data_IF_599046950580
#
_entry.id   IF_599046950580
#
_cell.length_a   1.000
_cell.length_b   1.000
_cell.length_c   1.000
_cell.angle_alpha   90.00
_cell.angle_beta   90.00
_cell.angle_gamma   90.00
#
_symmetry.space_group_name_H-M   'P 1'
#
loop_
_entity.id
_entity.type
_entity.pdbx_description
1 polymer ?
#
# COMPACT_ATOMS: atom_id res chain seq x y z
N UNK A 1 -40.51 -17.10 46.36
CA UNK A 1 -41.24 -16.46 45.12
C UNK A 1 -40.74 -17.03 43.87
N UNK A 2 -41.60 -17.69 42.75
CA UNK A 2 -40.85 -18.18 41.77
C UNK A 2 -40.62 -17.41 40.72
N UNK A 3 -39.43 -17.04 40.06
CA UNK A 3 -38.84 -15.63 38.87
C UNK A 3 -39.41 -16.76 38.16
N UNK A 4 -40.73 -16.11 37.52
CA UNK A 4 -40.90 -16.59 35.80
C UNK A 4 -39.93 -16.20 35.05
N UNK A 5 -39.72 -17.55 34.11
CA UNK A 5 -38.23 -17.52 33.35
C UNK A 5 -37.83 -16.63 32.12
N UNK A 6 -39.04 -15.69 31.48
CA UNK A 6 -39.23 -14.54 30.99
C UNK A 6 -38.35 -13.22 31.36
N UNK A 7 -38.38 -13.48 32.93
CA UNK A 7 -37.86 -12.17 33.78
C UNK A 7 -36.15 -12.36 34.04
N UNK A 8 -36.07 -13.81 33.70
CA UNK A 8 -34.26 -14.05 33.65
C UNK A 8 -33.82 -13.70 32.81
N UNK A 9 -34.33 -13.73 31.67
CA UNK A 9 -33.94 -13.88 30.04
C UNK A 9 -34.27 -12.07 29.90
N UNK A 10 -35.05 -11.37 30.27
CA UNK A 10 -34.72 -9.80 30.32
C UNK A 10 -33.82 -9.16 31.07
N UNK A 11 -33.86 -9.98 32.54
CA UNK A 11 -32.28 -9.95 33.40
C UNK A 11 -30.87 -9.80 32.25
N UNK A 12 -30.65 -10.60 31.22
CA UNK A 12 -29.74 -10.89 30.76
C UNK A 12 -29.46 -9.99 29.68
N UNK A 13 -30.50 -9.06 28.96
CA UNK A 13 -30.36 -7.88 28.36
C UNK A 13 -29.62 -8.69 26.84
N UNK A 14 -28.49 -7.71 26.38
CA UNK A 14 -27.57 -7.93 25.03
C UNK A 14 -26.39 -8.76 25.85
N UNK A 15 -26.24 -9.54 26.82
CA UNK A 15 -25.28 -10.38 27.42
C UNK A 15 -26.00 -12.22 26.84
N UNK A 16 -27.25 -12.28 26.61
CA UNK A 16 -28.10 -12.98 26.66
C UNK A 16 -27.76 -13.78 25.03
N UNK A 17 -27.62 -12.76 23.97
CA UNK A 17 -27.51 -12.83 22.50
C UNK A 17 -25.96 -13.34 22.30
N UNK A 18 -25.34 -12.33 23.14
CA UNK A 18 -23.73 -12.71 23.16
C UNK A 18 -22.90 -14.49 23.46
N UNK A 19 -23.65 -14.67 24.06
CA UNK A 19 -23.86 -16.30 24.90
C UNK A 19 -24.31 -17.03 23.95
N UNK A 20 -25.63 -17.21 23.48
CA UNK A 20 -26.38 -17.49 22.21
C UNK A 20 -25.09 -17.78 20.81
N UNK A 21 -25.00 -16.38 20.13
CA UNK A 21 -23.94 -16.58 19.43
C UNK A 21 -22.32 -17.32 20.02
N UNK A 22 -21.72 -17.46 21.11
CA UNK A 22 -20.81 -17.98 21.05
C UNK A 22 -21.24 -19.33 21.55
N UNK A 23 -22.69 -20.01 21.99
CA UNK A 23 -22.68 -21.15 21.44
C UNK A 23 -22.47 -21.62 20.54
N UNK A 24 -23.40 -21.13 19.63
CA UNK A 24 -23.06 -21.24 18.15
C UNK A 24 -21.62 -21.57 17.58
N UNK A 25 -20.82 -20.49 17.70
CA UNK A 25 -19.88 -20.42 17.38
C UNK A 25 -18.83 -21.87 17.44
N UNK A 26 -19.14 -22.14 19.14
CA UNK A 26 -18.24 -23.17 19.54
C UNK A 26 -18.73 -24.50 19.01
N UNK A 27 -19.86 -24.61 18.64
CA UNK A 27 -20.56 -25.98 18.37
C UNK A 27 -20.04 -26.36 17.02
N UNK A 28 -20.19 -25.39 16.45
CA UNK A 28 -19.28 -25.04 14.64
C UNK A 28 -17.63 -25.50 14.68
N UNK A 29 -17.41 -24.82 16.21
CA UNK A 29 -15.41 -24.81 15.72
C UNK A 29 -15.43 -26.23 16.20
N UNK A 30 -15.90 -26.72 17.14
CA UNK A 30 -15.65 -28.09 17.87
C UNK A 30 -16.25 -28.95 16.79
N UNK A 31 -16.80 -29.32 15.97
CA UNK A 31 -17.40 -30.42 15.08
C UNK A 31 -16.06 -30.19 14.13
N UNK A 32 -15.79 -29.02 13.15
CA UNK A 32 -14.75 -28.37 12.54
C UNK A 32 -12.96 -28.99 12.98
N UNK A 33 -12.73 -29.03 14.42
CA UNK A 33 -11.86 -29.57 14.85
C UNK A 33 -11.61 -30.95 14.91
N UNK A 34 -12.82 -31.67 15.32
CA UNK A 34 -13.27 -32.92 16.15
C UNK A 34 -12.88 -33.89 14.34
N UNK A 35 -13.26 -33.55 12.89
CA UNK A 35 -12.98 -34.02 11.52
C UNK A 35 -11.76 -34.81 11.50
N UNK A 36 -11.71 -35.62 10.79
CA UNK A 36 -10.62 -36.54 10.33
C UNK A 36 -9.34 -36.02 9.67
N UNK A 37 -10.22 -35.29 8.88
CA UNK A 37 -9.00 -33.83 7.85
C UNK A 37 -8.87 -32.58 8.97
N UNK A 38 -9.32 -32.03 10.29
CA UNK A 38 -9.23 -30.97 10.80
C UNK A 38 -8.10 -29.91 10.30
N UNK A 39 -7.15 -30.12 9.74
CA UNK A 39 -6.47 -28.97 9.49
C UNK A 39 -6.99 -28.51 8.27
N UNK A 40 -7.21 -29.16 7.22
CA UNK A 40 -7.69 -28.09 5.88
C UNK A 40 -9.86 -27.84 5.95
N UNK A 41 -9.79 -28.37 6.91
CA UNK A 41 -11.33 -27.78 7.51
C UNK A 41 -11.25 -26.64 8.49
N UNK A 42 -10.61 -26.43 8.80
CA UNK A 42 -10.06 -25.48 9.94
C UNK A 42 -9.60 -24.53 8.81
N UNK A 43 -8.74 -24.91 7.95
CA UNK A 43 -8.03 -23.80 7.23
C UNK A 43 -8.93 -23.02 6.16
N UNK A 44 -10.39 -24.06 5.67
CA UNK A 44 -11.53 -23.16 4.93
C UNK A 44 -11.72 -22.48 5.84
N UNK A 45 -11.96 -22.85 7.25
CA UNK A 45 -13.40 -21.63 7.85
C UNK A 45 -12.65 -21.01 9.10
N UNK A 46 -11.24 -20.60 9.04
CA UNK A 46 -10.26 -19.42 10.16
C UNK A 46 -11.00 -18.31 10.11
N UNK A 47 -12.01 -17.66 9.31
CA UNK A 47 -12.53 -16.78 9.76
C UNK A 47 -13.57 -17.15 11.33
N UNK A 48 -14.16 -17.94 10.99
CA UNK A 48 -15.18 -18.71 12.48
C UNK A 48 -13.71 -18.86 13.38
N UNK A 49 -12.82 -19.17 13.47
CA UNK A 49 -11.79 -19.08 14.32
C UNK A 49 -11.15 -17.70 15.04
N UNK A 50 -10.86 -17.14 14.21
CA UNK A 50 -10.87 -15.63 14.26
C UNK A 50 -12.03 -14.90 15.12
N UNK A 51 -13.14 -15.00 15.04
CA UNK A 51 -14.33 -14.76 15.68
C UNK A 51 -14.12 -14.88 16.67
N UNK A 52 -14.14 -16.22 17.01
CA UNK A 52 -14.03 -16.95 18.37
C UNK A 52 -12.57 -16.43 19.34
N UNK A 53 -11.84 -16.13 18.77
CA UNK A 53 -10.89 -15.62 19.24
C UNK A 53 -10.65 -14.54 19.67
N UNK A 54 -11.51 -13.69 19.25
CA UNK A 54 -11.85 -11.92 18.84
C UNK A 54 -12.96 -11.87 20.55
N UNK A 55 -13.49 -12.84 20.72
CA UNK A 55 -14.95 -12.46 21.43
C UNK A 55 -14.93 -13.14 22.37
N UNK A 56 -13.40 -14.07 22.71
CA UNK A 56 -13.47 -15.00 23.44
C UNK A 56 -13.07 -13.52 25.21
N UNK A 57 -12.33 -13.05 25.05
CA UNK A 57 -12.32 -12.14 26.62
C UNK A 57 -13.59 -11.41 26.83
N UNK A 58 -14.97 -11.29 25.48
CA UNK A 58 -15.74 -10.55 26.39
C UNK A 58 -17.11 -11.43 26.82
N UNK A 59 -16.77 -12.71 26.24
CA UNK A 59 -17.54 -14.10 26.62
C UNK A 59 -17.04 -14.74 27.96
N UNK A 60 -16.01 -14.85 28.27
CA UNK A 60 -15.35 -14.98 29.69
C UNK A 60 -15.60 -14.32 30.71
N UNK A 61 -15.81 -12.89 30.30
CA UNK A 61 -15.31 -11.95 31.15
C UNK A 61 -17.71 -11.67 31.48
N UNK A 62 -18.21 -11.91 30.67
CA UNK A 62 -19.42 -12.21 30.52
C UNK A 62 -19.63 -13.38 31.50
N UNK A 63 -19.28 -14.53 30.92
CA UNK A 63 -19.88 -15.75 31.71
C UNK A 63 -19.49 -15.24 33.32
N UNK A 64 -18.29 -15.01 33.85
CA UNK A 64 -17.79 -14.98 35.02
C UNK A 64 -18.89 -13.97 35.76
N UNK A 65 -19.16 -12.75 34.82
CA UNK A 65 -19.72 -11.71 35.51
C UNK A 65 -21.16 -12.19 36.18
N UNK A 66 -21.83 -13.05 34.97
CA UNK A 66 -23.50 -13.69 35.10
C UNK A 66 -23.52 -14.57 36.71
N UNK A 67 -22.60 -15.40 36.43
CA UNK A 67 -22.33 -17.07 37.38
C UNK A 67 -22.08 -15.87 39.09
N UNK A 68 -21.37 -14.73 38.83
CA UNK A 68 -21.40 -14.09 40.94
C UNK A 68 -22.66 -13.36 40.88
N UNK A 69 -23.08 -13.02 40.01
CA UNK A 69 -24.54 -12.37 39.87
C UNK A 69 -25.94 -13.33 40.18
N UNK A 70 -25.79 -14.76 39.78
CA UNK A 70 -26.94 -15.78 39.75
C UNK A 70 -26.45 -16.25 40.86
N UNK A 71 -25.07 -16.59 41.50
CA UNK A 71 -25.25 -17.20 43.23
C UNK A 71 -25.39 -16.06 44.54
N UNK A 72 -25.55 -14.68 43.96
CA UNK A 72 -25.78 -13.67 44.81
C UNK A 72 -27.47 -13.75 44.70
N UNK A 73 -27.99 -13.62 43.73
CA UNK A 73 -29.62 -13.41 43.75
C UNK A 73 -30.03 -15.02 43.74
N UNK A 74 -29.35 -16.40 43.75
CA UNK A 74 -30.09 -17.38 44.02
C UNK A 74 -30.88 -18.08 42.82
N UNK A 75 -30.55 -17.77 41.60
CA UNK A 75 -31.00 -17.88 40.90
C UNK A 75 -30.86 -19.97 40.80
N UNK A 76 -31.99 -20.52 40.20
CA UNK A 76 -32.40 -21.43 39.90
C UNK A 76 -31.62 -22.27 38.93
N UNK A 77 -30.87 -23.31 39.39
CA UNK A 77 -29.90 -24.14 38.22
C UNK A 77 -30.37 -25.00 36.91
N UNK A 78 -31.97 -25.26 37.53
CA UNK A 78 -32.82 -25.61 36.01
C UNK A 78 -33.25 -24.52 35.23
N UNK A 79 -33.30 -23.05 35.24
CA UNK A 79 -33.58 -21.89 34.90
C UNK A 79 -32.89 -21.88 33.40
N UNK A 80 -33.66 -21.53 32.19
CA UNK A 80 -33.18 -21.51 31.03
C UNK A 80 -31.40 -20.47 30.97
N UNK A 81 -31.66 -19.32 31.66
CA UNK A 81 -30.07 -18.85 31.78
C UNK A 81 -29.18 -19.59 32.18
N UNK A 82 -28.88 -20.37 33.38
CA UNK A 82 -28.10 -21.34 34.03
C UNK A 82 -27.82 -22.74 32.88
N UNK A 83 -28.90 -22.68 32.43
CA UNK A 83 -28.83 -24.23 31.24
C UNK A 83 -27.63 -23.38 30.43
N UNK A 84 -27.54 -22.58 29.52
CA UNK A 84 -27.09 -21.40 28.27
C UNK A 84 -25.69 -21.16 28.89
N UNK A 85 -25.65 -21.07 30.38
CA UNK A 85 -24.06 -20.78 30.82
C UNK A 85 -23.53 -22.30 31.14
N UNK A 86 -24.67 -23.20 31.67
CA UNK A 86 -23.36 -24.69 31.49
C UNK A 86 -23.34 -25.13 30.13
N UNK A 87 -23.68 -24.79 29.38
CA UNK A 87 -23.99 -25.44 28.01
C UNK A 87 -22.30 -24.78 27.26
N UNK A 88 -22.78 -23.41 26.95
CA UNK A 88 -21.69 -22.49 26.92
C UNK A 88 -20.29 -22.63 27.55
N UNK A 89 -20.11 -22.66 28.79
CA UNK A 89 -18.90 -23.21 29.48
C UNK A 89 -18.25 -24.66 29.27
N UNK A 90 -19.47 -26.05 29.11
CA UNK A 90 -18.64 -27.16 28.55
C UNK A 90 -18.03 -26.93 27.09
N UNK A 91 -18.92 -26.36 26.14
CA UNK A 91 -18.42 -26.23 24.81
C UNK A 91 -16.94 -25.32 24.72
N UNK A 92 -17.03 -24.31 25.68
CA UNK A 92 -15.61 -23.60 25.76
C UNK A 92 -14.78 -24.75 26.37
N UNK A 93 -15.17 -25.43 27.23
CA UNK A 93 -14.06 -26.19 27.49
C UNK A 93 -13.71 -27.33 26.81
N UNK A 94 -14.84 -28.14 25.79
CA UNK A 94 -14.49 -28.88 24.76
C UNK A 94 -13.83 -28.21 23.96
N UNK A 95 -13.73 -27.03 23.05
CA UNK A 95 -13.14 -26.39 22.16
C UNK A 95 -11.49 -26.03 22.61
N UNK A 96 -11.35 -25.70 24.01
CA UNK A 96 -10.10 -25.67 24.65
C UNK A 96 -9.19 -26.74 24.21
N UNK A 97 -9.92 -27.84 25.41
CA UNK A 97 -9.68 -29.19 24.71
C UNK A 97 -9.27 -29.66 23.74
N UNK A 98 -9.66 -29.63 22.76
CA UNK A 98 -9.69 -29.78 21.43
C UNK A 98 -8.49 -29.17 20.39
N UNK A 99 -8.58 -27.79 21.15
CA UNK A 99 -7.22 -26.98 20.61
C UNK A 99 -6.04 -27.32 21.33
N UNK A 100 -5.73 -27.49 22.68
CA UNK A 100 -4.48 -28.10 22.86
C UNK A 100 -4.03 -29.12 22.93
N UNK A 101 -5.00 -30.12 22.64
CA UNK A 101 -4.56 -31.66 21.81
C UNK A 101 -4.03 -30.97 20.93
N UNK A 102 -4.60 -30.39 19.61
CA UNK A 102 -4.04 -29.95 18.29
C UNK A 102 -2.65 -28.87 18.39
N UNK A 103 -2.79 -28.00 19.03
CA UNK A 103 -1.53 -27.41 19.10
C UNK A 103 0.16 -28.36 19.25
N UNK A 104 0.95 -27.88 18.55
CA UNK A 104 2.34 -28.19 18.38
C UNK A 104 3.20 -27.80 19.16
N UNK A 105 2.83 -26.38 19.49
CA UNK A 105 3.62 -25.56 20.27
C UNK A 105 4.09 -26.05 21.32
N UNK A 106 5.54 -25.87 21.92
CA UNK A 106 5.59 -26.58 22.75
C UNK A 106 5.17 -25.53 24.24
N UNK A 107 4.77 -24.13 24.30
CA UNK A 107 4.60 -23.42 25.21
C UNK A 107 3.31 -23.61 24.16
N UNK A 108 2.08 -23.63 24.90
CA UNK A 108 0.91 -23.62 24.97
C UNK A 108 0.00 -22.11 25.43
N UNK A 109 -0.43 -21.22 24.65
CA UNK A 109 -1.15 -19.72 25.51
C UNK A 109 -1.93 -20.38 26.95
N UNK A 110 -2.72 -19.85 28.04
CA UNK A 110 -3.14 -20.16 29.12
C UNK A 110 -4.09 -19.40 28.65
N UNK A 111 -5.07 -18.79 27.73
CA UNK A 111 -6.24 -18.02 27.32
C UNK A 111 -6.41 -18.78 25.90
N UNK A 112 -7.85 -19.30 26.27
CA UNK A 112 -8.63 -19.84 24.69
C UNK A 112 -8.13 -19.47 23.41
N UNK A 113 -8.50 -17.77 23.97
CA UNK A 113 -8.29 -16.64 22.58
C UNK A 113 -7.36 -16.48 22.42
N UNK A 114 -5.86 -16.39 22.76
CA UNK A 114 -4.73 -16.82 22.04
C UNK A 114 -4.26 -18.21 21.67
N UNK A 115 -4.87 -19.31 22.43
CA UNK A 115 -4.89 -20.98 21.88
C UNK A 115 -5.07 -20.44 20.37
N UNK A 116 -6.30 -20.09 20.33
CA UNK A 116 -6.91 -20.67 18.60
C UNK A 116 -5.96 -19.88 17.94
N UNK A 117 -5.57 -18.41 18.19
CA UNK A 117 -4.61 -17.55 16.78
C UNK A 117 -3.27 -18.25 17.06
N UNK A 118 -2.64 -19.14 17.98
CA UNK A 118 -1.60 -20.02 17.74
C UNK A 118 -1.74 -21.25 16.59
N UNK A 119 -3.41 -21.43 17.01
CA UNK A 119 -3.86 -22.82 16.35
C UNK A 119 -4.00 -22.46 14.80
N UNK A 120 -4.24 -21.24 14.45
CA UNK A 120 -4.14 -20.51 13.35
C UNK A 120 -3.14 -20.23 12.75
N UNK A 121 -2.09 -19.89 13.25
CA UNK A 121 -0.65 -19.62 13.01
C UNK A 121 -0.11 -21.13 12.69
N UNK A 122 -0.55 -22.24 13.07
CA UNK A 122 0.21 -23.57 13.10
C UNK A 122 -0.17 -24.00 11.76
N UNK A 123 -1.94 -24.21 11.79
CA UNK A 123 -2.54 -24.79 10.22
C UNK A 123 -1.74 -23.53 9.10
N UNK A 124 -1.57 -22.58 8.89
CA UNK A 124 -1.20 -22.24 7.84
C UNK A 124 0.05 -21.99 7.82
N UNK A 125 0.61 -22.56 8.23
CA UNK A 125 2.52 -22.92 8.33
C UNK A 125 2.52 -24.66 8.11
N UNK A 126 1.73 -25.27 8.64
CA UNK A 126 1.40 -26.69 7.88
C UNK A 126 1.57 -26.97 6.55
N UNK A 127 0.96 -25.42 5.79
CA UNK A 127 0.93 -25.78 4.09
C UNK A 127 -0.67 -27.17 4.38
N UNK A 128 -1.27 -26.70 2.92
CA UNK A 128 -2.29 -27.44 2.03
C UNK A 128 -1.63 -28.71 1.43
N UNK A 129 -2.11 -29.49 1.36
CA UNK A 129 -2.55 -30.77 0.26
C UNK A 129 -2.71 -30.48 -0.96
N UNK A 130 -1.10 -30.83 -1.85
CA UNK A 130 -2.08 -29.75 -3.13
C UNK A 130 -2.57 -30.84 -4.14
N UNK A 131 -3.80 -30.25 -4.81
CA UNK A 131 -4.43 -31.15 -5.75
C UNK A 131 -3.95 -31.14 -6.94
N UNK A 132 -3.89 -31.80 -7.91
CA UNK A 132 -3.93 -31.97 -8.97
C UNK A 132 -3.62 -30.75 -10.38
N UNK A 133 -4.71 -30.00 -9.56
CA UNK A 133 -4.83 -28.71 -10.78
C UNK A 133 -4.52 -27.12 -9.99
N UNK A 134 -3.62 -26.33 -10.81
CA UNK A 134 -2.74 -25.13 -10.52
C UNK A 134 -3.95 -24.39 -9.87
N UNK A 135 -5.12 -24.25 -10.47
CA UNK A 135 -5.68 -23.50 -9.46
C UNK A 135 -6.58 -24.13 -8.03
N UNK A 136 -6.87 -24.72 -8.20
CA UNK A 136 -6.69 -25.67 -6.98
C UNK A 136 -5.27 -25.89 -5.92
N UNK A 137 -4.68 -26.02 -6.07
CA UNK A 137 -3.38 -25.69 -6.06
C UNK A 137 -3.34 -24.02 -5.11
N UNK A 138 -3.18 -23.66 -5.95
CA UNK A 138 -3.93 -21.69 -5.83
C UNK A 138 -4.75 -21.28 -4.57
N UNK A 139 -5.74 -21.89 -4.61
CA UNK A 139 -6.62 -21.94 -3.45
C UNK A 139 -6.45 -22.63 -2.30
N UNK A 140 -5.95 -23.46 -2.34
CA UNK A 140 -5.53 -24.35 -1.33
C UNK A 140 -4.27 -23.10 -0.34
N UNK A 141 -3.45 -22.64 -1.15
CA UNK A 141 -2.29 -22.07 -1.03
C UNK A 141 -2.26 -20.90 -0.28
N UNK A 142 -2.98 -20.55 -0.90
CA UNK A 142 -4.02 -18.83 -0.55
C UNK A 142 -5.63 -18.93 -0.58
N UNK A 143 -5.46 -19.63 0.58
CA UNK A 143 -6.42 -19.42 1.57
C UNK A 143 -6.69 -17.50 1.71
N UNK A 144 -8.28 -17.41 1.50
CA UNK A 144 -9.12 -16.11 1.27
C UNK A 144 -8.85 -14.97 2.45
N UNK A 145 -8.53 -15.91 3.58
CA UNK A 145 -8.28 -15.45 5.15
C UNK A 145 -6.85 -14.87 5.53
N UNK A 146 -6.48 -15.34 4.53
CA UNK A 146 -4.71 -14.79 5.46
C UNK A 146 -4.33 -13.31 5.81
N UNK A 147 -3.75 -13.17 6.77
CA UNK A 147 -3.68 -12.03 7.00
C UNK A 147 -2.70 -11.19 6.06
N UNK A 148 -2.08 -11.72 4.86
CA UNK A 148 -1.46 -10.54 3.80
C UNK A 148 -1.92 -10.13 2.68
N UNK A 149 -3.13 -11.36 2.58
CA UNK A 149 -4.20 -11.27 1.21
C UNK A 149 -4.96 -9.94 1.71
N UNK A 150 -5.65 -9.66 3.07
CA UNK A 150 -6.45 -8.85 3.26
C UNK A 150 -5.76 -7.20 3.50
N UNK A 151 -4.70 -7.26 3.85
CA UNK A 151 -3.72 -5.77 4.10
C UNK A 151 -3.50 -5.81 2.37
N UNK A 152 -3.02 -6.38 1.53
CA UNK A 152 -2.80 -6.18 0.21
C UNK A 152 -4.38 -5.86 -0.47
N UNK A 153 -5.26 -6.42 0.02
CA UNK A 153 -6.44 -6.18 -0.62
C UNK A 153 -7.09 -4.53 -0.31
N UNK A 154 -6.55 -4.48 1.09
CA UNK A 154 -6.85 -3.06 1.61
C UNK A 154 -6.31 -2.02 1.37
N UNK A 155 -5.09 -2.39 0.61
CA UNK A 155 -4.19 -1.27 -0.22
C UNK A 155 -4.72 -1.38 -1.63
N UNK A 156 -4.67 -2.49 -2.02
CA UNK A 156 -5.44 -2.19 -3.18
C UNK A 156 -6.84 -0.80 -3.43
N UNK A 157 -7.77 -1.60 -2.84
CA UNK A 157 -8.87 -0.37 -2.54
C UNK A 157 -8.81 0.91 -2.77
N UNK A 158 -7.38 1.34 -1.68
CA UNK A 158 -7.22 2.98 -1.87
C UNK A 158 -6.30 2.73 -3.40
N UNK A 159 -5.47 2.25 -4.17
CA UNK A 159 -4.86 2.29 -5.34
C UNK A 159 -5.98 2.25 -6.61
N UNK A 160 -7.04 1.45 -6.37
CA UNK A 160 -8.44 1.34 -7.41
C UNK A 160 -8.86 2.44 -7.61
N UNK A 161 -9.53 3.13 -6.23
CA UNK A 161 -10.15 4.30 -5.97
C UNK A 161 -9.88 5.57 -6.87
N UNK A 162 -8.24 5.72 -6.49
CA UNK A 162 -7.25 6.94 -6.88
C UNK A 162 -7.21 6.74 -8.49
N UNK A 163 -6.37 5.67 -9.00
CA UNK A 163 -5.88 4.98 -10.17
C UNK A 163 -6.97 4.69 -11.05
N UNK A 164 -8.35 4.43 -10.66
CA UNK A 164 -9.38 3.63 -12.04
C UNK A 164 -9.93 5.22 -12.45
N UNK A 165 -9.95 6.01 -12.08
CA UNK A 165 -9.98 7.73 -12.23
C UNK A 165 -9.20 8.08 -13.73
N UNK A 166 -9.47 8.53 -14.72
CA UNK A 166 -8.69 9.20 -15.74
C UNK A 166 -8.23 10.36 -15.37
N UNK A 167 -6.59 10.92 -14.93
CA UNK A 167 -6.03 12.36 -14.68
C UNK A 167 -6.70 13.18 -15.85
N UNK A 168 -6.91 14.11 -16.04
CA UNK A 168 -6.80 15.73 -16.67
C UNK A 168 -4.93 15.68 -16.86
N UNK A 169 -5.10 15.91 -18.52
CA UNK A 169 -3.35 16.26 -18.38
C UNK A 169 -3.08 17.43 -17.76
N UNK A 170 -2.05 17.47 -17.15
CA UNK A 170 -1.00 18.36 -16.52
C UNK A 170 -1.35 18.49 -14.94
N UNK A 171 -2.40 17.77 -14.09
CA UNK A 171 -2.75 17.98 -12.93
C UNK A 171 -2.63 16.76 -12.62
N UNK A 172 -2.92 16.33 -11.02
CA UNK A 172 -1.89 15.67 -10.23
C UNK A 172 -3.49 14.84 -10.43
N UNK A 173 -3.34 13.45 -10.16
CA UNK A 173 -4.71 12.48 -9.97
C UNK A 173 -5.55 12.30 -8.70
N UNK A 174 -4.96 13.19 -7.70
CA UNK A 174 -5.29 12.63 -6.65
C UNK A 174 -5.31 13.92 -5.81
N UNK A 175 -6.01 14.33 -4.56
CA UNK A 175 -5.97 15.32 -3.73
C UNK A 175 -4.90 15.33 -2.25
N UNK A 176 -4.92 16.08 -1.33
CA UNK A 176 -3.70 15.67 -0.55
C UNK A 176 -4.29 14.65 0.31
N UNK A 177 -5.49 14.74 0.45
CA UNK A 177 -5.73 13.28 1.31
C UNK A 177 -5.56 12.00 0.78
N UNK A 178 -6.12 11.70 -0.51
CA UNK A 178 -5.60 11.02 -1.28
C UNK A 178 -4.31 10.38 -1.60
N UNK A 179 -3.44 11.44 -1.68
CA UNK A 179 -1.92 11.46 -1.60
C UNK A 179 -1.33 10.66 -0.26
N UNK A 180 -1.84 11.25 0.89
CA UNK A 180 -1.71 10.35 2.16
C UNK A 180 -1.92 8.91 2.28
N UNK A 181 -3.61 8.74 1.87
CA UNK A 181 -3.56 7.33 1.60
C UNK A 181 -2.45 6.85 0.75
N UNK A 182 -2.73 7.02 -0.35
CA UNK A 182 -1.40 6.16 -0.99
C UNK A 182 0.00 5.81 -0.58
N UNK A 183 0.68 7.04 -0.21
CA UNK A 183 1.63 7.26 0.73
C UNK A 183 2.09 6.27 1.70
N UNK A 184 0.83 5.52 2.18
CA UNK A 184 0.45 4.61 3.33
C UNK A 184 0.35 3.22 2.29
N UNK A 185 -0.52 3.34 1.47
CA UNK A 185 -0.73 1.93 0.71
C UNK A 185 0.44 1.15 0.02
N UNK A 186 1.10 1.98 -0.43
CA UNK A 186 1.90 1.53 -1.55
C UNK A 186 3.46 0.62 -0.69
N UNK A 187 4.18 1.13 0.80
CA UNK A 187 4.86 0.27 1.18
C UNK A 187 3.97 -0.65 1.67
N UNK A 188 2.61 -1.01 2.11
CA UNK A 188 1.80 -2.18 2.82
C UNK A 188 1.30 -2.68 1.66
N UNK A 189 1.26 -2.46 0.35
CA UNK A 189 0.93 -3.34 -0.59
C UNK A 189 2.49 -4.36 -1.03
N UNK A 190 3.61 -3.62 -0.80
CA UNK A 190 4.90 -4.15 -1.43
C UNK A 190 4.52 -5.49 -0.23
N UNK A 191 4.74 -5.09 0.77
CA UNK A 191 5.26 -6.16 1.82
C UNK A 191 4.34 -7.62 1.60
N UNK A 192 2.99 -6.99 1.79
CA UNK A 192 1.82 -7.94 1.39
C UNK A 192 1.99 -8.90 0.65
N UNK A 193 2.37 -8.54 -0.47
CA UNK A 193 2.06 -8.85 -2.10
C UNK A 193 3.89 -9.97 -2.02
N UNK A 194 4.61 -9.16 -1.78
CA UNK A 194 6.33 -9.96 -1.34
C UNK A 194 6.19 -11.02 -0.96
N UNK A 195 4.97 -10.97 0.92
CA UNK A 195 4.75 -12.10 1.67
C UNK A 195 4.09 -13.46 0.81
N UNK A 196 3.18 -12.95 0.40
CA UNK A 196 2.20 -13.75 -1.03
C UNK A 196 2.74 -14.47 -2.35
N UNK A 197 3.71 -14.27 -2.22
CA UNK A 197 4.69 -14.88 -3.38
C UNK A 197 5.80 -15.61 -2.56
N UNK A 198 6.34 -15.47 -1.49
CA UNK A 198 6.87 -15.81 -1.06
C UNK A 198 6.75 -17.35 -0.16
N UNK A 199 5.01 -16.97 -0.30
CA UNK A 199 4.23 -17.95 1.09
C UNK A 199 4.20 -19.21 -0.66
N UNK A 200 3.76 -18.40 -2.04
CA UNK A 200 3.65 -19.58 -3.08
C UNK A 200 5.14 -20.56 -3.28
N UNK A 201 6.11 -19.65 -3.50
CA UNK A 201 7.19 -20.25 -3.55
C UNK A 201 7.32 -21.06 -2.21
N UNK A 202 7.10 -20.85 -1.19
CA UNK A 202 7.18 -21.68 -0.08
C UNK A 202 6.67 -23.08 -0.68
N UNK A 203 5.24 -23.15 -0.81
CA UNK A 203 4.26 -23.86 -1.02
C UNK A 203 4.38 -25.07 -2.28
N UNK A 204 5.02 -23.94 -3.03
CA UNK A 204 4.88 -24.76 -4.92
C UNK A 204 6.35 -24.79 -4.47
N UNK A 205 6.84 -26.10 -4.39
CA UNK A 205 8.21 -25.93 -5.22
C UNK A 205 8.88 -26.44 -6.67
N UNK A 206 7.75 -26.45 -7.43
CA UNK A 206 8.04 -26.03 -8.94
C UNK A 206 7.55 -24.91 -9.53
N UNK A 207 7.37 -23.95 -8.66
CA UNK A 207 6.92 -22.67 -9.46
C UNK A 207 6.13 -22.09 -10.53
N UNK A 208 5.13 -23.48 -10.92
CA UNK A 208 4.07 -23.48 -11.59
C UNK A 208 3.06 -22.99 -11.49
N UNK A 209 2.78 -22.92 -10.05
CA UNK A 209 1.13 -22.06 -9.83
C UNK A 209 2.05 -20.62 -9.73
N UNK A 210 2.78 -19.91 -8.97
CA UNK A 210 3.15 -18.63 -9.26
C UNK A 210 2.90 -18.07 -10.80
N UNK A 211 4.05 -19.12 -11.56
CA UNK A 211 4.12 -17.99 -13.36
C UNK A 211 2.58 -18.19 -13.65
N UNK A 212 1.82 -19.55 -13.60
CA UNK A 212 0.35 -19.60 -13.89
C UNK A 212 -0.22 -18.42 -13.39
N UNK A 213 -0.22 -17.67 -12.27
CA UNK A 213 -0.57 -16.36 -11.76
C UNK A 213 -0.08 -15.00 -11.98
N UNK A 214 1.11 -14.97 -12.57
CA UNK A 214 1.64 -14.25 -12.97
C UNK A 214 1.18 -13.88 -14.43
N UNK A 215 1.04 -14.80 -15.24
CA UNK A 215 0.42 -14.57 -16.43
C UNK A 215 -0.72 -14.00 -16.61
N UNK A 216 -1.88 -14.36 -15.47
CA UNK A 216 -2.79 -13.87 -15.27
C UNK A 216 -3.11 -12.35 -14.88
N UNK A 217 -2.18 -12.01 -13.83
CA UNK A 217 -2.33 -10.42 -13.10
C UNK A 217 -2.49 -9.35 -14.78
N UNK A 218 -1.79 -10.17 -15.69
CA UNK A 218 -1.54 -9.14 -16.40
C UNK A 218 -3.31 -8.63 -17.09
N UNK A 219 -4.23 -8.78 -16.63
CA UNK A 219 -5.95 -8.88 -16.87
C UNK A 219 -6.51 -8.10 -15.95
N UNK A 220 -7.28 -7.24 -16.62
CA UNK A 220 -8.05 -6.06 -15.54
C UNK A 220 -9.05 -7.51 -14.75
N UNK A 221 -8.98 -6.65 -13.44
CA UNK A 221 -10.37 -7.37 -12.66
C UNK A 221 -11.82 -7.07 -13.29
N UNK A 222 -12.31 -7.86 -14.34
CA UNK A 222 -13.96 -7.47 -14.44
C UNK A 222 -14.88 -7.92 -13.47
N UNK A 223 -14.33 -9.19 -12.22
CA UNK A 223 -15.92 -9.49 -11.19
C UNK A 223 -14.78 -8.98 -9.93
N UNK A 224 -15.78 -9.29 -8.83
CA UNK A 224 -15.62 -8.62 -7.44
C UNK A 224 -14.57 -10.51 -7.07
N UNK A 225 -13.67 -9.84 -6.54
CA UNK A 225 -12.84 -11.62 -6.31
C UNK A 225 -13.47 -12.69 -4.73
N UNK A 226 -13.52 -13.65 -5.55
CA UNK A 226 -14.24 -14.62 -4.58
C UNK A 226 -12.97 -15.45 -3.47
N UNK A 227 -12.13 -15.53 -4.30
CA UNK A 227 -11.26 -17.11 -3.76
C UNK A 227 -9.82 -16.11 -3.37
N UNK A 228 -8.96 -16.53 -2.68
CA UNK A 228 -7.82 -16.15 -2.52
C UNK A 228 -6.95 -15.69 -3.72
N UNK A 229 -6.49 -16.50 -4.12
CA UNK A 229 -6.20 -16.43 -6.02
C UNK A 229 -6.61 -14.71 -6.20
N UNK A 230 -7.69 -14.99 -6.88
CA UNK A 230 -8.62 -13.87 -7.62
C UNK A 230 -8.30 -12.19 -6.60
N UNK A 231 -8.01 -12.59 -4.96
CA UNK A 231 -7.62 -11.70 -4.20
C UNK A 231 -6.30 -10.69 -4.45
N UNK A 232 -5.10 -11.93 -4.67
CA UNK A 232 -3.98 -12.01 -4.92
C UNK A 232 -3.79 -10.87 -6.43
N UNK A 233 -4.68 -12.01 -7.01
CA UNK A 233 -4.39 -11.13 -8.55
C UNK A 233 -4.82 -9.93 -8.44
N UNK A 234 -6.55 -9.15 -7.84
CA UNK A 234 -6.85 -8.13 -7.72
C UNK A 234 -6.00 -7.06 -7.28
N UNK A 235 -5.02 -7.26 -6.27
CA UNK A 235 -4.34 -6.58 -5.41
C UNK A 235 -3.11 -6.09 -6.32
N UNK A 236 -2.69 -7.44 -6.78
CA UNK A 236 -1.41 -7.19 -7.87
C UNK A 236 -1.48 -6.08 -9.13
N UNK A 237 -2.83 -6.47 -9.68
CA UNK A 237 -3.29 -5.87 -10.63
C UNK A 237 -2.94 -4.35 -10.51
N UNK A 238 -4.07 -3.99 -9.13
CA UNK A 238 -3.54 -2.55 -8.97
C UNK A 238 -2.58 -1.48 -8.70
N UNK A 239 -1.85 -2.68 -7.63
CA UNK A 239 -0.79 -2.26 -7.35
C UNK A 239 0.37 -1.92 -8.69
N UNK A 240 0.76 -2.78 -9.67
CA UNK A 240 0.86 -2.75 -10.98
C UNK A 240 0.72 -1.37 -11.62
N UNK A 241 -0.70 -0.97 -11.91
CA UNK A 241 -1.35 -0.09 -12.86
C UNK A 241 -1.16 1.43 -12.06
N UNK A 242 -1.15 1.42 -10.71
CA UNK A 242 -0.60 2.74 -10.09
C UNK A 242 0.89 2.84 -10.11
N UNK A 243 1.97 2.00 -10.04
CA UNK A 243 2.96 1.89 -9.56
C UNK A 243 3.09 2.51 -11.44
N UNK A 244 2.85 2.00 -12.50
CA UNK A 244 3.16 2.67 -14.12
C UNK A 244 2.57 4.19 -14.04
N UNK A 245 1.39 4.17 -13.33
CA UNK A 245 0.74 5.87 -13.74
C UNK A 245 1.94 6.38 -12.52
N UNK A 246 2.19 6.20 -11.91
CA UNK A 246 2.77 6.96 -10.53
C UNK A 246 4.50 7.25 -11.13
N UNK A 247 5.03 5.98 -12.00
CA UNK A 247 6.28 6.65 -12.65
C UNK A 247 6.29 7.43 -13.61
N UNK A 248 5.12 7.35 -14.71
CA UNK A 248 4.42 8.24 -15.77
C UNK A 248 4.59 9.88 -15.29
N UNK A 249 3.46 10.00 -13.88
CA UNK A 249 3.62 10.95 -13.40
C UNK A 249 4.94 11.92 -12.77
N UNK A 250 5.44 11.04 -12.10
CA UNK A 250 7.21 11.42 -11.52
C UNK A 250 7.62 11.89 -13.22
N UNK A 251 7.94 10.85 -14.12
CA UNK A 251 8.56 11.27 -15.07
C UNK A 251 8.34 12.52 -15.66
N UNK A 252 7.11 12.86 -15.97
CA UNK A 252 6.96 13.90 -16.19
C UNK A 252 6.79 15.35 -15.71
N UNK A 253 6.84 15.22 -14.36
CA UNK A 253 7.30 16.44 -13.51
C UNK A 253 9.07 16.37 -12.96
N UNK A 254 9.85 15.24 -13.16
CA UNK A 254 11.25 15.16 -12.76
C UNK A 254 12.12 15.56 -14.01
N UNK A 255 11.51 14.85 -14.91
CA UNK A 255 12.55 14.51 -16.31
C UNK A 255 13.42 16.08 -16.46
N UNK A 256 14.92 15.72 -16.44
CA UNK A 256 15.65 13.85 -16.58
C UNK A 256 16.35 13.34 -15.68
N UNK A 257 15.94 13.49 -14.39
CA UNK A 257 15.70 13.16 -12.90
C UNK A 257 15.09 11.50 -12.62
N UNK A 258 15.40 10.66 -12.23
CA UNK A 258 14.43 9.65 -12.40
C UNK A 258 14.47 9.29 -11.03
N UNK A 259 13.67 9.40 -10.09
CA UNK A 259 13.07 9.16 -8.93
C UNK A 259 13.56 7.92 -8.93
N UNK A 260 14.08 6.90 -7.12
CA UNK A 260 13.62 5.84 -6.72
C UNK A 260 12.53 5.69 -6.90
N UNK A 261 12.14 4.40 -6.57
CA UNK A 261 10.80 3.84 -6.09
C UNK A 261 10.25 4.08 -4.34
N UNK A 262 11.70 4.16 -3.99
CA UNK A 262 11.72 4.10 -2.50
C UNK A 262 11.77 5.73 -1.72
N UNK A 263 12.01 6.77 -3.22
CA UNK A 263 11.81 7.81 -2.65
C UNK A 263 10.11 8.37 -3.00
N UNK A 264 9.27 7.76 -3.34
CA UNK A 264 8.10 7.66 -4.37
C UNK A 264 7.03 8.79 -3.16
N UNK A 265 6.88 7.66 -2.12
CA UNK A 265 5.96 8.43 -1.24
C UNK A 265 6.12 9.93 -0.65
N UNK A 266 7.22 10.19 -0.40
CA UNK A 266 8.12 11.92 0.18
C UNK A 266 8.08 12.70 -1.29
N UNK A 267 8.16 12.24 -2.35
CA UNK A 267 7.53 12.95 -3.93
C UNK A 267 6.26 12.95 -3.95
N UNK A 268 5.25 12.39 -3.51
CA UNK A 268 3.55 12.79 -3.55
C UNK A 268 3.21 13.96 -2.86
N UNK A 269 3.47 13.43 -1.18
CA UNK A 269 3.10 14.74 -0.56
C UNK A 269 3.87 15.68 -0.79
N UNK A 270 5.00 15.93 -1.13
CA UNK A 270 6.00 17.48 -1.57
C UNK A 270 5.40 17.80 -2.83
N UNK A 271 4.87 17.09 -4.06
CA UNK A 271 4.15 17.37 -5.11
C UNK A 271 2.67 17.86 -5.15
N UNK A 272 1.97 17.62 -4.06
CA UNK A 272 0.96 18.07 -3.66
C UNK A 272 0.82 19.42 -3.23
N UNK A 273 1.81 19.46 -2.19
CA UNK A 273 2.28 20.50 -1.10
C UNK A 273 2.49 21.61 -2.04
N UNK A 274 3.22 21.36 -3.48
CA UNK A 274 3.81 22.00 -4.29
C UNK A 274 2.62 22.42 -4.84
N UNK A 275 1.62 22.03 -5.51
CA UNK A 275 0.55 22.50 -5.92
C UNK A 275 -0.39 23.33 -5.84
N UNK A 276 -0.36 23.59 -4.26
CA UNK A 276 -1.06 24.46 -3.45
C UNK A 276 0.10 25.45 -3.47
N UNK A 277 1.14 25.37 -2.95
CA UNK A 277 2.42 27.01 -2.93
C UNK A 277 3.89 26.31 -3.86
N UNK A 278 3.91 27.29 -4.69
CA UNK A 278 5.08 26.97 -5.63
C UNK A 278 6.27 26.85 -4.86
N UNK A 279 6.55 27.52 -3.43
CA UNK A 279 7.29 27.61 -2.52
C UNK A 279 7.47 26.15 -1.49
N UNK A 280 6.95 25.23 -1.95
CA UNK A 280 6.79 24.09 -0.50
C UNK A 280 8.52 23.24 -0.81
N UNK A 281 9.26 22.90 -0.16
CA UNK A 281 10.46 22.61 -0.33
C UNK A 281 9.66 21.16 -0.01
N UNK A 282 10.98 20.23 -0.93
CA UNK A 282 10.86 18.84 -0.25
C UNK A 282 12.05 18.92 0.83
N UNK A 283 11.48 17.86 1.94
CA UNK A 283 12.75 18.29 2.91
C UNK A 283 13.12 16.95 2.71
N UNK A 284 14.43 16.89 4.02
CA UNK A 284 15.27 15.86 4.00
C UNK A 284 14.87 14.82 4.78
N UNK A 285 14.85 13.28 3.97
CA UNK A 285 14.26 12.30 5.24
C UNK A 285 15.43 11.14 5.26
N UNK A 286 14.94 10.25 5.80
CA UNK A 286 16.10 8.76 5.94
C UNK A 286 16.28 8.01 4.21
N UNK A 287 15.18 8.35 3.56
CA UNK A 287 15.32 7.65 2.47
C UNK A 287 16.00 9.05 0.92
N UNK A 288 15.81 10.13 1.14
CA UNK A 288 16.19 11.41 0.82
C UNK A 288 17.28 12.37 1.39
N UNK A 289 17.88 12.76 0.77
CA UNK A 289 19.65 13.27 1.22
C UNK A 289 19.05 14.31 1.17
N UNK A 290 19.38 15.87 1.79
CA UNK A 290 19.87 17.36 1.56
C UNK A 290 19.80 17.55 0.02
N UNK A 291 20.91 17.11 -0.87
CA UNK A 291 21.36 17.38 -1.88
C UNK A 291 20.27 16.28 -3.09
N UNK A 292 20.03 15.57 -2.62
CA UNK A 292 19.19 14.40 -3.48
C UNK A 292 17.84 15.33 -3.75
N UNK A 293 17.37 15.89 -2.26
CA UNK A 293 16.18 16.35 -2.30
C UNK A 293 16.19 17.47 -3.11
N UNK A 294 17.42 18.79 -2.89
CA UNK A 294 17.47 19.85 -3.71
C UNK A 294 17.83 19.10 -5.39
N UNK A 295 18.11 18.27 -6.05
CA UNK A 295 18.45 17.61 -7.06
C UNK A 295 17.02 17.43 -7.69
N UNK A 296 15.89 17.14 -7.22
CA UNK A 296 14.57 16.43 -7.57
C UNK A 296 13.83 17.94 -7.74
N UNK A 297 13.91 18.87 -6.60
CA UNK A 297 13.66 20.38 -6.95
C UNK A 297 14.14 21.11 -8.00
N UNK A 298 14.97 20.73 -8.71
CA UNK A 298 15.76 21.52 -9.62
C UNK A 298 15.37 21.08 -10.99
N UNK A 299 15.17 19.57 -10.65
CA UNK A 299 14.43 18.91 -11.96
C UNK A 299 12.95 19.23 -12.05
N UNK A 300 12.58 19.33 -11.36
CA UNK A 300 10.53 20.22 -11.26
C UNK A 300 10.91 21.46 -11.52
N UNK A 301 11.38 22.56 -11.06
CA UNK A 301 11.50 23.74 -11.84
C UNK A 301 12.07 23.73 -13.09
N UNK A 302 12.69 23.30 -13.68
CA UNK A 302 13.05 23.16 -15.03
C UNK A 302 12.10 22.28 -15.53
N UNK A 303 11.26 21.81 -15.07
CA UNK A 303 10.37 20.77 -15.59
C UNK A 303 9.04 22.00 -15.95
N UNK A 304 8.70 22.81 -15.06
CA UNK A 304 7.95 23.66 -14.70
C UNK A 304 7.80 24.51 -16.12
N UNK A 305 9.39 25.37 -16.16
CA UNK A 305 10.30 25.91 -17.26
C UNK A 305 9.75 25.79 -18.28
N UNK A 306 9.93 25.01 -18.48
CA UNK A 306 9.72 24.51 -19.73
C UNK A 306 8.67 24.01 -20.40
N UNK A 307 7.64 24.21 -19.65
CA UNK A 307 6.29 24.06 -20.33
C UNK A 307 5.52 25.17 -20.74
N UNK A 308 4.04 24.81 -21.74
CA UNK A 308 3.64 26.30 -21.68
C UNK A 308 3.32 27.11 -20.33
N UNK A 309 3.65 27.84 -20.35
CA UNK A 309 3.50 29.53 -19.41
C UNK A 309 1.95 28.82 -18.92
N UNK A 310 1.98 28.86 -17.54
CA UNK A 310 0.54 29.02 -16.69
C UNK A 310 -0.15 30.27 -17.34
N UNK A 311 -1.55 29.26 -17.25
CA UNK A 311 -2.68 30.24 -17.16
C UNK A 311 -2.80 31.42 -16.19
N UNK A 312 -2.74 32.42 -15.41
CA UNK A 312 -2.37 33.37 -14.95
C UNK A 312 -0.72 33.97 -14.43
N UNK A 313 -1.01 34.75 -13.04
CA UNK A 313 0.62 35.75 -12.96
C UNK A 313 1.32 34.77 -12.62
N UNK A 314 2.29 34.68 -13.77
CA UNK A 314 3.72 34.31 -13.52
C UNK A 314 4.87 34.69 -13.49
N UNK A 315 5.41 35.01 -12.36
CA UNK A 315 6.63 35.68 -12.01
C UNK A 315 7.80 35.04 -12.28
N UNK A 316 8.15 34.89 -13.68
CA UNK A 316 9.40 34.17 -13.89
C UNK A 316 10.67 34.25 -13.00
N UNK A 317 10.92 35.84 -12.52
CA UNK A 317 11.97 35.97 -11.32
C UNK A 317 12.12 35.06 -10.10
N UNK A 318 11.01 34.73 -10.17
CA UNK A 318 10.15 33.61 -8.50
C UNK A 318 10.86 32.57 -8.90
N UNK A 319 10.69 32.16 -10.17
CA UNK A 319 11.19 31.15 -10.91
C UNK A 319 12.89 30.34 -11.02
N UNK A 320 13.53 31.72 -11.49
CA UNK A 320 15.05 31.81 -10.98
C UNK A 320 14.95 31.65 -9.81
N UNK A 321 14.88 32.25 -8.96
CA UNK A 321 15.47 32.17 -8.09
C UNK A 321 15.20 30.91 -6.98
N UNK A 322 13.71 30.11 -7.27
CA UNK A 322 13.48 28.84 -6.19
C UNK A 322 14.61 28.04 -7.36
N UNK A 323 14.54 27.76 -8.52
CA UNK A 323 15.28 26.96 -9.09
C UNK A 323 17.45 27.27 -8.74
N UNK A 324 17.67 28.44 -8.53
CA UNK A 324 18.91 28.75 -7.77
C UNK A 324 18.83 27.99 -6.80
N UNK A 325 18.00 28.09 -5.50
CA UNK A 325 18.00 27.79 -4.35
C UNK A 325 18.09 26.21 -4.29
N UNK A 326 17.32 25.51 -5.09
CA UNK A 326 17.58 24.14 -5.02
C UNK A 326 18.70 23.82 -5.67
N UNK A 327 19.18 24.51 -6.63
CA UNK A 327 20.44 24.03 -7.04
C UNK A 327 21.23 24.31 -6.08
N UNK A 328 21.91 25.49 -5.63
CA UNK A 328 22.68 25.23 -4.17
C UNK A 328 22.68 24.02 -2.86
N UNK A 329 21.10 23.67 -3.14
CA UNK A 329 21.09 22.53 -2.11
C UNK A 329 21.63 21.44 -2.63
N UNK A 330 21.89 21.42 -4.12
CA UNK A 330 21.85 20.31 -5.41
C UNK A 330 23.44 20.29 -4.87
N UNK A 331 23.97 21.32 -4.62
CA UNK A 331 25.63 21.23 -4.68
C UNK A 331 26.53 19.93 -4.53
N UNK A 332 26.37 19.39 -3.06
CA UNK A 332 26.92 18.19 -3.03
C UNK A 332 26.78 17.15 -3.55
N UNK A 333 25.42 16.76 -4.18
CA UNK A 333 25.07 15.91 -5.12
C UNK A 333 25.75 15.58 -6.53
N UNK A 334 26.27 14.17 -6.21
CA UNK A 334 27.13 13.98 -7.53
C UNK A 334 26.24 12.44 -7.94
N UNK A 335 26.88 11.67 -9.27
CA UNK A 335 26.27 10.74 -10.53
C UNK A 335 25.34 11.05 -11.31
N UNK A 336 24.44 10.04 -12.05
CA UNK A 336 23.93 10.59 -13.00
C UNK A 336 22.91 11.20 -13.55
N UNK A 337 22.27 11.29 -12.17
CA UNK A 337 20.94 12.31 -12.12
C UNK A 337 21.20 13.87 -12.11
N UNK A 338 22.52 14.03 -11.72
CA UNK A 338 23.04 15.37 -11.36
C UNK A 338 24.05 15.77 -13.14
N UNK A 339 24.69 14.49 -13.64
CA UNK A 339 24.90 14.93 -15.00
C UNK A 339 24.20 14.81 -16.09
N UNK A 340 23.01 14.54 -15.86
CA UNK A 340 21.92 14.49 -16.76
C UNK A 340 21.57 16.02 -16.80
N UNK A 341 20.89 16.48 -15.27
CA UNK A 341 20.41 17.90 -15.17
C UNK A 341 21.48 18.98 -15.74
N UNK A 342 23.09 18.76 -15.39
CA UNK A 342 24.11 19.31 -15.91
C UNK A 342 24.34 19.57 -17.67
N UNK A 343 23.70 18.55 -18.16
CA UNK A 343 23.65 18.54 -19.49
C UNK A 343 22.12 19.08 -20.34
N UNK A 344 20.91 18.66 -19.42
CA UNK A 344 20.15 19.49 -19.94
C UNK A 344 20.07 21.03 -19.96
N UNK A 345 20.50 21.38 -18.80
CA UNK A 345 20.82 23.34 -19.10
C UNK A 345 22.40 23.89 -19.96
N UNK A 346 23.50 22.65 -19.90
CA UNK A 346 24.15 23.30 -21.20
C UNK A 346 23.58 23.08 -22.35
N UNK A 347 22.34 21.96 -22.83
CA UNK A 347 21.86 22.16 -23.93
C UNK A 347 20.74 23.10 -24.10
N UNK A 348 19.80 23.76 -23.32
CA UNK A 348 19.27 25.04 -22.51
C UNK A 348 20.09 26.03 -23.43
N UNK A 349 21.29 26.78 -22.67
CA UNK A 349 22.03 27.82 -22.80
C UNK A 349 22.55 27.51 -24.20
N UNK A 350 22.65 26.37 -24.76
CA UNK A 350 23.30 26.19 -26.15
C UNK A 350 22.03 27.37 -26.93
N UNK A 351 20.64 26.01 -26.79
CA UNK A 351 19.48 26.50 -28.04
C UNK A 351 19.23 28.08 -27.48
N UNK A 352 19.43 28.54 -26.62
CA UNK A 352 18.77 29.71 -26.43
C UNK A 352 19.94 31.10 -26.96
N UNK A 353 21.37 30.27 -27.42
CA UNK A 353 22.31 31.02 -28.16
C UNK A 353 21.83 31.77 -29.08
N UNK A 354 21.69 30.54 -30.29
CA UNK A 354 21.81 31.24 -31.77
C UNK A 354 20.03 31.21 -32.28
N UNK A 355 19.56 32.48 -31.72
CA UNK A 355 18.62 33.29 -32.29
C UNK A 355 16.96 32.31 -32.85
N UNK A 356 17.21 31.05 -32.65
CA UNK A 356 15.93 30.34 -33.69
C UNK A 356 15.27 29.20 -32.48
N UNK A 357 14.64 29.30 -31.46
CA UNK A 357 13.98 28.19 -31.40
C UNK A 357 12.53 29.07 -30.07
N UNK A 358 11.81 28.40 -29.93
CA UNK A 358 11.00 29.17 -29.28
C UNK A 358 11.02 27.83 -27.88
N UNK A 359 10.30 28.82 -27.03
CA UNK A 359 10.87 28.00 -25.72
C UNK A 359 10.25 27.27 -24.92
N UNK A 360 10.39 25.85 -25.73
CA UNK A 360 9.89 24.40 -25.37
C UNK A 360 10.95 23.75 -24.68
N UNK A 361 11.50 23.59 -23.39
CA UNK A 361 13.09 22.82 -23.04
C UNK A 361 12.48 21.52 -23.36
N UNK A 362 11.35 20.95 -23.52
CA UNK A 362 11.13 19.70 -23.37
C UNK A 362 9.89 19.64 -24.11
N UNK A 363 9.34 18.98 -25.58
CA UNK A 363 8.17 19.08 -26.58
C UNK A 363 8.69 17.13 -25.81
N UNK A 364 7.11 16.12 -25.22
CA UNK A 364 7.38 14.65 -25.70
C UNK A 364 7.86 14.06 -27.17
N UNK A 365 8.14 15.52 -28.22
CA UNK A 365 8.38 14.71 -29.73
C UNK A 365 10.20 14.91 -29.65
N UNK A 366 10.82 14.33 -28.43
CA UNK A 366 12.25 14.51 -28.62
C UNK A 366 13.33 13.27 -29.59
N UNK A 367 12.23 12.48 -30.24
CA UNK A 367 12.97 11.65 -31.29
C UNK A 367 13.41 12.37 -32.58
N UNK A 368 12.96 14.04 -32.85
CA UNK A 368 13.40 14.69 -34.07
C UNK A 368 14.39 15.36 -34.01
N UNK A 369 15.02 15.54 -32.43
CA UNK A 369 15.99 16.47 -32.20
C UNK A 369 17.52 16.02 -31.86
N UNK A 370 17.37 14.63 -31.63
CA UNK A 370 19.03 13.95 -31.44
C UNK A 370 20.03 13.85 -32.14
N UNK A 371 19.37 14.38 -33.85
CA UNK A 371 20.63 14.48 -34.55
C UNK A 371 21.53 16.28 -35.12
N UNK A 372 21.84 16.13 -33.94
CA UNK A 372 22.72 17.18 -33.89
C UNK A 372 24.20 17.20 -33.72
N UNK A 373 25.12 17.55 -34.41
CA UNK A 373 26.54 16.72 -34.15
C UNK A 373 27.51 17.50 -32.62
N UNK A 374 27.54 16.16 -32.07
CA UNK A 374 28.15 16.69 -30.63
C UNK A 374 29.64 17.46 -31.10
N UNK A 375 29.45 19.36 -30.73
CA UNK A 375 30.87 20.20 -30.58
C UNK A 375 30.83 19.92 -29.16
N UNK A 376 31.67 19.62 -28.89
CA UNK A 376 32.66 19.48 -27.54
C UNK A 376 32.77 21.13 -27.16
N UNK A 377 32.12 21.81 -26.65
CA UNK A 377 31.93 22.81 -25.93
C UNK A 377 33.04 22.39 -24.48
N UNK A 378 34.46 22.79 -24.95
CA UNK A 378 35.15 22.47 -23.54
C UNK A 378 35.38 24.09 -22.39
N UNK A 379 35.44 23.73 -21.24
CA UNK A 379 35.29 24.99 -20.53
C UNK A 379 34.90 24.04 -18.96
N UNK A 380 35.43 23.89 -18.04
CA UNK A 380 35.32 24.07 -16.56
C UNK A 380 34.19 22.49 -15.85
N UNK A 381 34.61 22.25 -15.16
CA UNK A 381 33.37 21.59 -14.62
C UNK A 381 32.64 22.31 -13.70
N UNK A 382 31.63 22.83 -14.68
CA UNK A 382 30.53 23.88 -13.86
C UNK A 382 29.49 22.95 -13.04
N UNK A 383 29.58 23.33 -11.52
CA UNK A 383 28.65 23.22 -10.93
C UNK A 383 27.39 24.10 -11.15
N UNK A 384 26.27 22.71 -10.66
CA UNK A 384 24.51 23.22 -10.67
C UNK A 384 23.97 24.73 -10.71
N UNK A 385 24.78 25.08 -9.95
CA UNK A 385 24.34 27.00 -9.16
C UNK A 385 24.88 27.62 -10.46
N UNK A 386 26.43 27.45 -10.77
CA UNK A 386 26.71 27.91 -11.92
C UNK A 386 25.98 27.79 -13.89
N UNK A 387 25.71 26.89 -13.64
CA UNK A 387 24.62 26.61 -15.12
C UNK A 387 23.82 27.19 -14.96
N UNK A 388 23.22 27.25 -13.63
CA UNK A 388 21.82 27.67 -13.39
C UNK A 388 21.84 29.30 -13.87
N UNK A 389 23.10 30.13 -13.86
CA UNK A 389 23.17 31.73 -13.53
C UNK A 389 22.85 31.64 -14.55
N UNK A 390 24.01 31.13 -15.65
CA UNK A 390 24.16 31.20 -16.81
C UNK A 390 22.98 31.02 -17.68
N UNK A 391 22.37 30.17 -17.59
CA UNK A 391 20.79 29.74 -17.76
C UNK A 391 19.43 31.00 -17.97
N UNK A 392 19.70 31.53 -16.55
CA UNK A 392 19.10 32.70 -16.13
C UNK A 392 19.62 33.92 -16.94
N UNK A 393 20.91 33.91 -17.38
CA UNK A 393 21.65 35.08 -18.03
C UNK A 393 21.13 34.74 -20.08
N UNK A 394 21.33 33.89 -19.89
CA UNK A 394 20.65 33.63 -21.59
C UNK A 394 19.48 33.97 -21.87
N UNK A 395 18.49 33.56 -20.56
CA UNK A 395 16.96 33.59 -20.59
C UNK A 395 16.85 35.51 -21.14
N UNK A 396 17.81 36.13 -20.30
CA UNK A 396 16.97 37.91 -20.58
C UNK A 396 17.99 38.53 -21.49
N UNK A 397 18.10 37.92 -22.28
CA UNK A 397 19.21 38.64 -23.42
C UNK A 397 17.70 38.84 -24.74
N UNK A 398 17.24 40.19 -24.91
CA UNK A 398 16.38 40.30 -26.22
C UNK A 398 17.08 39.47 -26.78
N UNK A 399 15.80 38.88 -28.15
CA UNK A 399 15.84 38.61 -29.13
C UNK A 399 16.54 39.23 -30.24
N UNK A 400 17.38 39.77 -30.23
CA UNK A 400 18.66 40.96 -31.21
C UNK A 400 17.49 40.82 -32.42
N UNK A 401 17.16 41.34 -33.29
CA UNK A 401 16.11 41.24 -34.44
C UNK A 401 17.16 40.58 -35.50
N UNK A 402 16.30 40.44 -36.69
CA UNK A 402 16.08 40.34 -37.95
C UNK A 402 16.72 41.78 -38.18
N UNK A 403 17.43 42.64 -38.60
CA UNK A 403 17.83 42.86 -39.98
C UNK A 403 16.82 43.04 -41.29
N UNK A 404 16.21 43.59 -41.19
CA UNK A 404 15.55 43.41 -43.21
C UNK A 404 16.91 43.91 -43.89
N UNK A 405 17.06 42.39 -44.76
CA UNK A 405 17.86 42.76 -45.71
C UNK A 405 17.74 41.94 -46.71
#
# INVERSE_FOLDING_TARGET
MATHPDNLRARLEERGELLEAARLRYRALHKLLRAFFWKDRVRAHLELLREVALAQPRVDATLAAVARRAEAEGWPSSSAPMELLAEVERLREAVAWAVERRLIAKRKPALLGEALLKLEEEVLDAGPLLGRRLWAQAVEILPRNLTELRAACAAAEILERVFKRPAPEGALPFDAAEADEVRRALPLADEALAALWARLDRFDGTGRVRAFLEKRMRRAPVAPPRSGPELLLHAAFWQDLARARLRALLESRLSPVVPREEEWPELLGWLVEREASAQARLAATEVLSEGRAGLLEVAAELAALSRARPVGPWNEEAAWVRLWTAAQRAKPETGPDAERLRESLRLFIRLRGPGQTPARLFSPERDALVRLPGGQAGGEPEDLPGLVQRAREAAGRPRTGRGSG
#
